data_IF_341300104299
#
_entry.id   IF_341300104299
#
_cell.length_a   1.000
_cell.length_b   1.000
_cell.length_c   1.000
_cell.angle_alpha   90.00
_cell.angle_beta   90.00
_cell.angle_gamma   90.00
#
_symmetry.space_group_name_H-M   'P 1'
#
loop_
_entity.id
_entity.type
_entity.pdbx_description
1 polymer ?
#
# COMPACT_ATOMS: atom_id res chain seq x y z
N UNK A 1 4.90 8.57 -1.91
CA UNK A 1 4.47 7.49 -1.26
C UNK A 1 2.82 8.17 -1.14
N UNK A 2 1.74 7.42 -1.68
CA UNK A 2 0.13 8.32 -1.78
C UNK A 2 -0.62 8.47 -0.48
N UNK A 3 -0.49 9.49 0.24
CA UNK A 3 -0.93 9.92 1.20
C UNK A 3 -2.10 10.77 1.07
N UNK A 4 -3.34 10.15 1.75
CA UNK A 4 -4.86 11.06 1.49
C UNK A 4 -5.01 11.49 2.72
N UNK A 5 -5.73 12.47 2.63
CA UNK A 5 -6.42 13.32 3.72
C UNK A 5 -7.25 12.32 4.32
N UNK A 6 -7.66 12.15 5.29
CA UNK A 6 -8.57 11.54 6.50
C UNK A 6 -9.86 12.40 7.36
N UNK A 7 -11.02 12.00 6.91
CA UNK A 7 -12.41 12.80 6.88
C UNK A 7 -12.42 12.92 8.78
N UNK A 8 -12.69 14.01 9.55
CA UNK A 8 -13.11 14.25 10.52
C UNK A 8 -14.70 13.17 10.78
N UNK A 9 -14.37 12.44 11.95
CA UNK A 9 -15.31 11.58 12.47
C UNK A 9 -15.66 9.92 12.04
N UNK A 10 -16.04 8.83 13.13
CA UNK A 10 -15.85 7.21 13.00
C UNK A 10 -16.51 6.71 11.56
N UNK A 11 -17.80 7.64 11.28
CA UNK A 11 -17.80 6.91 10.37
C UNK A 11 -17.64 6.99 8.61
N UNK A 12 -17.35 8.53 8.92
CA UNK A 12 -16.99 9.22 6.82
C UNK A 12 -15.83 7.95 7.00
N UNK A 13 -15.01 8.07 8.60
CA UNK A 13 -13.43 6.88 8.26
C UNK A 13 -13.69 5.52 7.51
N UNK A 14 -14.86 4.86 8.44
CA UNK A 14 -15.17 3.35 8.17
C UNK A 14 -15.38 3.18 6.88
N UNK A 15 -16.07 4.39 5.98
CA UNK A 15 -16.48 4.62 4.40
C UNK A 15 -15.37 4.80 4.14
N UNK A 16 -14.15 5.48 4.39
CA UNK A 16 -12.60 5.67 3.60
C UNK A 16 -12.31 4.09 3.72
N UNK A 17 -12.29 3.65 4.31
CA UNK A 17 -11.44 2.15 4.41
C UNK A 17 -12.08 1.16 4.08
N UNK A 18 -13.41 0.90 3.99
CA UNK A 18 -14.21 0.05 2.82
C UNK A 18 -13.55 0.17 1.73
N UNK A 19 -14.12 1.35 1.09
CA UNK A 19 -13.32 2.14 -0.20
C UNK A 19 -11.93 1.58 -0.46
N UNK A 20 -10.96 2.06 0.00
CA UNK A 20 -9.36 1.62 0.35
C UNK A 20 -9.53 -0.45 0.00
N UNK A 21 -9.94 -0.79 1.27
CA UNK A 21 -10.35 -2.62 0.73
C UNK A 21 -10.93 -3.14 -0.31
N UNK A 22 -11.83 -2.21 -1.24
CA UNK A 22 -12.45 -2.38 -2.16
C UNK A 22 -11.41 -2.32 -3.23
N UNK A 23 -10.82 -1.09 -3.35
CA UNK A 23 -9.39 -0.83 -4.28
C UNK A 23 -8.45 -1.92 -4.02
N UNK A 24 -8.27 -2.00 -2.74
CA UNK A 24 -7.26 -3.29 -2.42
C UNK A 24 -7.73 -4.80 -3.37
N UNK A 25 -8.81 -5.24 -3.24
CA UNK A 25 -9.34 -6.47 -3.92
C UNK A 25 -9.30 -6.09 -5.54
N UNK A 26 -9.94 -4.91 -5.69
CA UNK A 26 -10.38 -5.26 -7.22
C UNK A 26 -8.35 -4.85 -8.00
N UNK A 27 -8.10 -4.01 -7.21
CA UNK A 27 -6.32 -3.81 -7.93
C UNK A 27 -5.26 -4.64 -8.17
N UNK A 28 -5.58 -6.08 -7.11
CA UNK A 28 -4.83 -7.85 -7.09
C UNK A 28 -5.53 -8.19 -8.55
N UNK A 29 -4.41 -8.61 -8.93
CA UNK A 29 -4.56 -9.70 -10.19
C UNK A 29 -4.85 -10.44 -10.18
N UNK A 30 -4.34 -11.53 -9.17
CA UNK A 30 -4.29 -12.46 -8.44
C UNK A 30 -4.78 -12.86 -7.05
N UNK A 31 -5.34 -13.41 -6.39
CA UNK A 31 -5.91 -13.53 -4.90
C UNK A 31 -4.68 -14.12 -4.32
N UNK A 32 -3.77 -13.16 -3.23
CA UNK A 32 -2.50 -13.55 -2.76
C UNK A 32 -2.77 -14.74 -1.78
N UNK A 33 -1.78 -15.94 -2.27
CA UNK A 33 -1.77 -16.50 -1.31
C UNK A 33 -1.10 -16.70 0.10
N UNK A 34 -0.86 -15.68 0.79
CA UNK A 34 -0.40 -15.49 1.67
C UNK A 34 -1.71 -14.67 2.74
N UNK A 35 -2.67 -14.90 2.45
CA UNK A 35 -4.38 -14.27 2.80
C UNK A 35 -4.97 -15.77 3.32
N UNK A 36 -5.35 -15.48 3.95
CA UNK A 36 -6.24 -17.25 5.01
C UNK A 36 -7.40 -17.48 4.20
N UNK A 37 -7.72 -18.75 4.12
CA UNK A 37 -8.55 -19.67 3.53
C UNK A 37 -10.00 -18.95 3.60
N UNK A 38 -10.93 -18.25 4.21
CA UNK A 38 -11.77 -17.42 4.52
C UNK A 38 -11.49 -16.20 3.41
N UNK A 39 -10.67 -15.29 3.44
CA UNK A 39 -10.80 -14.52 2.98
C UNK A 39 -10.62 -14.83 0.89
N UNK A 40 -9.56 -15.82 1.40
CA UNK A 40 -9.59 -16.29 -0.46
C UNK A 40 -11.09 -16.69 -1.02
N UNK A 41 -11.57 -17.74 -0.45
CA UNK A 41 -12.80 -18.24 -0.61
C UNK A 41 -13.95 -16.78 -0.76
N UNK A 42 -14.07 -15.74 -0.02
CA UNK A 42 -14.96 -14.78 -0.09
C UNK A 42 -14.67 -14.14 -1.90
N UNK A 43 -13.18 -13.66 -1.71
CA UNK A 43 -12.65 -12.65 -2.57
C UNK A 43 -12.84 -13.81 -4.25
N UNK A 44 -12.71 -14.59 -3.97
CA UNK A 44 -13.42 -15.97 -5.04
C UNK A 44 -14.74 -15.99 -5.49
N UNK A 45 -15.41 -15.79 -5.03
CA UNK A 45 -16.85 -15.85 -4.85
C UNK A 45 -17.11 -14.37 -5.62
N UNK A 46 -16.54 -13.15 -5.18
CA UNK A 46 -17.10 -11.95 -5.63
C UNK A 46 -16.13 -11.75 -7.28
N UNK A 47 -15.04 -12.48 -7.22
CA UNK A 47 -14.34 -12.15 -8.54
C UNK A 47 -15.18 -13.35 -9.68
N UNK A 48 -16.11 -14.34 -9.12
CA UNK A 48 -16.81 -15.38 -10.09
C UNK A 48 -18.07 -14.38 -10.37
N UNK A 49 -18.50 -13.53 -9.48
CA UNK A 49 -19.91 -12.79 -9.86
C UNK A 49 -19.60 -11.65 -10.80
N UNK A 50 -18.07 -10.90 -10.14
CA UNK A 50 -17.90 -9.55 -11.19
C UNK A 50 -16.83 -10.14 -12.42
N UNK A 51 -17.27 -11.42 -13.01
CA UNK A 51 -16.12 -11.74 -13.91
C UNK A 51 -15.31 -11.07 -14.85
N UNK A 52 -16.13 -9.73 -15.31
CA UNK A 52 -15.65 -8.76 -16.30
C UNK A 52 -14.54 -8.40 -16.50
N UNK A 53 -13.89 -7.82 -17.03
CA UNK A 53 -12.09 -7.39 -16.35
C UNK A 53 -13.13 -5.90 -16.49
N UNK A 54 -13.97 -4.98 -17.95
CA UNK A 54 -14.30 -3.49 -17.42
C UNK A 54 -14.97 -3.80 -16.33
N UNK A 55 -15.94 -4.31 -15.51
CA UNK A 55 -16.81 -4.07 -14.70
C UNK A 55 -15.71 -4.12 -13.39
N UNK A 56 -14.35 -5.15 -13.03
CA UNK A 56 -13.42 -4.78 -12.24
C UNK A 56 -12.97 -3.54 -12.31
N UNK A 57 -12.85 -3.34 -13.41
CA UNK A 57 -11.70 -1.53 -13.76
C UNK A 57 -12.58 -0.34 -13.23
N UNK A 58 -14.09 -0.69 -13.60
CA UNK A 58 -14.75 0.51 -12.91
C UNK A 58 -15.32 0.64 -11.38
N UNK A 59 -15.24 -0.26 -11.07
CA UNK A 59 -15.42 -0.60 -9.40
C UNK A 59 -14.14 0.04 -8.76
N UNK A 60 -12.74 -0.75 -9.00
CA UNK A 60 -11.69 -0.13 -8.91
C UNK A 60 -11.64 1.37 -8.53
N UNK A 61 -11.45 1.94 -10.37
CA UNK A 61 -11.63 3.22 -10.45
C UNK A 61 -12.75 4.28 -8.93
N UNK A 62 -13.70 3.68 -9.15
CA UNK A 62 -14.91 4.56 -8.23
C UNK A 62 -13.96 4.06 -6.95
N UNK A 63 -13.47 3.02 -6.11
CA UNK A 63 -13.25 3.03 -5.02
C UNK A 63 -12.15 3.85 -4.91
N UNK A 64 -11.18 4.04 -5.74
CA UNK A 64 -10.21 5.00 -5.77
C UNK A 64 -10.81 6.10 -5.58
N UNK A 65 -11.62 7.11 -6.47
CA UNK A 65 -12.32 7.98 -6.24
C UNK A 65 -12.69 8.48 -4.76
N UNK A 66 -13.45 7.26 -4.54
CA UNK A 66 -14.28 7.50 -2.91
C UNK A 66 -13.00 7.11 -1.90
N UNK A 67 -12.12 6.74 -1.99
CA UNK A 67 -11.24 6.48 -1.07
C UNK A 67 -10.51 7.84 -0.52
N UNK A 68 -10.22 8.50 -1.75
CA UNK A 68 -9.28 9.73 -1.95
C UNK A 68 -9.89 11.30 -2.15
N UNK A 69 -11.34 11.14 -1.69
CA UNK A 69 -12.02 11.98 -1.82
C UNK A 69 -11.53 13.50 -0.65
N UNK A 70 -11.10 13.17 0.30
CA UNK A 70 -10.48 13.98 1.04
C UNK A 70 -8.98 14.31 0.68
N UNK A 71 -9.30 15.60 0.99
CA UNK A 71 -8.43 16.91 0.45
C UNK A 71 -7.50 16.72 1.63
N UNK A 72 -5.90 16.76 1.35
CA UNK A 72 -4.74 16.99 1.90
C UNK A 72 -4.71 18.22 2.81
N UNK A 73 -4.36 19.24 1.85
CA UNK A 73 -4.39 20.30 2.32
C UNK A 73 -5.29 20.93 3.85
N UNK A 74 -6.65 20.57 3.65
CA UNK A 74 -8.09 20.85 4.75
C UNK A 74 -7.66 19.73 5.69
N UNK A 75 -7.60 18.53 5.47
CA UNK A 75 -7.23 17.16 6.64
C UNK A 75 -6.03 17.43 7.65
N UNK A 76 -6.66 17.22 8.84
CA UNK A 76 -5.68 17.29 10.47
C UNK A 76 -5.24 16.15 10.03
N UNK A 77 -5.32 14.97 9.80
CA UNK A 77 -4.79 13.76 9.63
C UNK A 77 -4.84 13.21 8.31
N UNK A 78 -3.67 12.76 8.30
CA UNK A 78 -3.62 11.96 6.27
C UNK A 78 -3.10 10.69 7.37
N UNK A 79 -3.58 9.41 6.29
CA UNK A 79 -3.25 8.51 6.03
C UNK A 79 -2.76 7.34 4.37
N UNK A 80 -2.10 6.66 5.21
CA UNK A 80 -1.63 5.58 3.88
C UNK A 80 -2.81 4.48 2.97
N UNK A 81 -3.63 4.79 2.16
CA UNK A 81 -4.65 3.72 2.15
C UNK A 81 -4.05 2.79 1.04
N UNK A 82 -2.83 2.46 0.58
CA UNK A 82 -2.63 1.57 -0.41
C UNK A 82 -1.07 0.71 0.64
N UNK A 83 -1.77 0.33 1.36
CA UNK A 83 -0.96 -0.85 2.08
C UNK A 83 -1.44 -2.06 2.66
N UNK A 84 -0.64 -1.90 4.15
CA UNK A 84 -1.76 -3.40 4.99
C UNK A 84 -2.51 -2.58 5.03
N UNK A 85 -3.88 -3.72 6.04
CA UNK A 85 -4.52 -3.60 6.65
C UNK A 85 -4.32 -2.72 7.67
N UNK A 86 -3.00 -2.88 8.65
CA UNK A 86 -2.47 -2.12 9.85
C UNK A 86 -2.09 -0.85 9.45
N UNK A 87 -1.61 -0.52 8.41
CA UNK A 87 -0.97 0.60 8.36
C UNK A 87 -2.21 1.40 7.54
N UNK A 88 -3.24 0.87 7.08
CA UNK A 88 -4.47 1.77 6.60
C UNK A 88 -5.20 2.48 7.84
N UNK A 89 -4.98 1.81 9.30
CA UNK A 89 -5.64 2.31 10.35
C UNK A 89 -4.93 3.07 10.88
N UNK A 90 -3.55 3.61 10.60
CA UNK A 90 -2.75 4.49 10.87
C UNK A 90 -3.09 5.57 11.12
N UNK A 91 -3.07 7.01 11.80
CA UNK A 91 -3.44 8.25 11.19
C UNK A 91 -2.26 9.17 11.67
N UNK A 92 -1.69 9.54 11.03
CA UNK A 92 -0.83 10.70 10.70
C UNK A 92 -1.28 12.35 10.94
N UNK A 93 -0.84 13.13 11.57
CA UNK A 93 -0.89 14.70 11.45
C UNK A 93 -0.66 14.93 10.37
N UNK A 94 -1.49 15.87 9.72
CA UNK A 94 -1.02 16.41 8.37
C UNK A 94 0.54 17.08 8.28
N UNK A 95 0.51 18.24 9.93
CA UNK A 95 1.44 18.66 10.20
C UNK A 95 3.02 17.95 10.11
N UNK A 96 3.22 16.64 10.10
CA UNK A 96 4.57 15.76 9.76
C UNK A 96 4.89 16.15 8.75
N UNK A 97 4.22 16.10 7.48
CA UNK A 97 4.30 16.63 6.06
C UNK A 97 4.73 17.86 5.60
N UNK A 98 4.45 18.57 6.56
CA UNK A 98 4.02 20.69 5.80
C UNK A 98 5.75 20.77 4.88
N UNK A 99 6.61 19.80 5.58
CA UNK A 99 7.94 20.60 5.03
C UNK A 99 9.33 19.51 5.25
N UNK A 100 9.76 19.23 4.51
CA UNK A 100 10.93 18.60 4.14
C UNK A 100 12.38 19.21 5.47
N UNK A 101 13.25 17.90 5.94
CA UNK A 101 13.98 18.26 6.55
C UNK A 101 15.44 17.63 5.57
N UNK A 102 16.22 17.59 6.32
CA UNK A 102 17.65 17.09 5.89
C UNK A 102 18.28 16.44 6.86
N UNK A 103 18.46 15.33 6.26
CA UNK A 103 19.39 14.07 7.36
C UNK A 103 20.61 13.22 6.49
N UNK A 104 21.96 13.45 6.93
CA UNK A 104 22.75 12.93 6.54
C UNK A 104 22.41 11.23 6.42
N UNK A 105 22.74 10.85 4.97
CA UNK A 105 23.07 9.38 4.82
C UNK A 105 24.07 8.99 3.67
N UNK A 106 25.36 8.42 4.27
CA UNK A 106 26.36 8.03 3.63
C UNK A 106 26.86 9.18 2.81
N UNK A 107 27.10 10.44 3.76
CA UNK A 107 28.39 11.42 3.14
C UNK A 107 27.18 12.23 2.54
N UNK A 108 25.71 11.71 2.28
CA UNK A 108 24.89 12.62 1.48
C UNK A 108 23.48 13.24 2.04
N UNK A 109 23.17 14.57 1.74
CA UNK A 109 21.84 15.01 2.31
C UNK A 109 20.66 14.42 1.81
N UNK A 110 19.85 13.99 2.59
CA UNK A 110 18.38 13.10 1.85
C UNK A 110 17.39 14.10 2.71
N UNK A 111 16.41 14.61 1.87
CA UNK A 111 15.61 15.20 1.97
C UNK A 111 14.27 13.84 3.06
N UNK A 112 13.60 14.37 3.78
CA UNK A 112 12.65 13.54 4.47
C UNK A 112 11.88 14.38 5.26
N UNK A 113 10.68 13.88 5.73
CA UNK A 113 9.78 14.72 5.79
C UNK A 113 9.46 15.01 7.52
N UNK A 114 9.64 16.55 7.83
CA UNK A 114 9.71 17.20 9.23
C UNK A 114 9.15 16.01 10.48
N UNK A 115 7.99 15.40 10.59
CA UNK A 115 7.83 14.38 11.78
C UNK A 115 8.07 13.20 11.10
N UNK A 116 8.91 12.84 10.58
CA UNK A 116 9.77 11.46 10.12
C UNK A 116 9.59 9.98 11.55
N UNK A 117 10.07 10.82 12.30
CA UNK A 117 10.17 10.48 13.87
C UNK A 117 8.78 9.71 14.19
N UNK A 118 8.01 10.49 14.53
CA UNK A 118 6.35 10.30 14.75
C UNK A 118 6.05 9.34 13.78
N UNK A 119 6.46 9.61 12.44
CA UNK A 119 5.82 8.13 11.41
C UNK A 119 6.22 7.20 11.71
N UNK A 120 7.91 7.10 11.82
CA UNK A 120 8.48 5.55 12.05
C UNK A 120 8.02 4.85 13.16
N UNK A 121 7.66 5.70 14.72
CA UNK A 121 7.35 4.82 15.75
C UNK A 121 5.61 4.89 15.40
N UNK A 122 4.74 5.21 14.92
CA UNK A 122 3.73 4.65 14.85
C UNK A 122 3.41 3.51 13.85
N UNK A 123 4.47 3.38 13.14
CA UNK A 123 4.73 2.07 12.12
C UNK A 123 5.17 0.69 12.83
N UNK A 124 6.63 1.29 13.23
CA UNK A 124 7.09 0.13 14.01
C UNK A 124 7.67 0.27 15.35
N UNK A 125 6.99 1.31 15.81
CA UNK A 125 7.52 1.37 17.68
C UNK A 125 8.84 1.90 17.70
N UNK A 126 9.96 1.31 18.46
CA UNK A 126 10.99 1.52 18.42
C UNK A 126 11.80 1.68 17.51
N UNK A 127 11.74 1.79 16.24
CA UNK A 127 12.54 1.52 15.14
C UNK A 127 14.33 1.72 15.19
N UNK A 128 14.73 1.97 16.29
CA UNK A 128 15.98 2.40 16.84
C UNK A 128 16.01 1.01 17.14
N UNK A 129 15.67 -0.19 17.51
CA UNK A 129 16.03 -1.34 17.76
C UNK A 129 16.03 -1.91 17.17
N UNK A 130 16.88 -3.01 16.74
CA UNK A 130 16.96 -3.85 15.77
C UNK A 130 16.11 -5.04 16.08
N UNK A 131 15.33 -5.69 15.48
CA UNK A 131 14.39 -6.56 15.40
C UNK A 131 15.56 -7.83 15.95
N UNK A 132 14.81 -9.16 16.68
CA UNK A 132 15.90 -9.97 16.88
C UNK A 132 16.18 -10.72 15.85
N UNK A 133 17.32 -11.24 15.55
CA UNK A 133 18.35 -12.30 13.99
C UNK A 133 17.91 -13.13 13.29
N UNK A 134 16.24 -13.98 14.09
CA UNK A 134 16.16 -14.81 13.34
C UNK A 134 14.74 -14.07 13.16
N UNK A 135 13.99 -12.51 13.12
CA UNK A 135 13.27 -12.04 12.19
C UNK A 135 14.23 -11.35 11.44
N UNK A 136 15.54 -11.02 10.98
CA UNK A 136 16.64 -10.01 10.00
C UNK A 136 16.65 -11.12 8.76
N UNK A 137 15.27 -11.90 8.27
CA UNK A 137 15.35 -12.38 6.36
C UNK A 137 14.90 -11.22 5.75
N UNK A 138 14.88 -11.56 4.87
CA UNK A 138 14.35 -11.06 3.45
C UNK A 138 13.03 -11.73 3.62
N UNK A 139 12.20 -10.82 3.17
CA UNK A 139 10.92 -10.86 3.16
C UNK A 139 10.21 -10.93 1.77
N UNK A 140 11.24 -10.85 0.88
CA UNK A 140 10.87 -10.87 -0.32
C UNK A 140 11.08 -12.04 -0.84
N UNK A 141 10.36 -13.11 -1.54
CA UNK A 141 10.60 -13.98 -2.07
C UNK A 141 10.40 -13.57 -3.81
N UNK A 142 12.39 -13.69 -3.81
CA UNK A 142 12.21 -13.73 -5.33
C UNK A 142 12.19 -14.66 -6.01
N UNK A 143 11.63 -15.67 -6.82
CA UNK A 143 11.36 -16.80 -7.88
C UNK A 143 12.48 -16.26 -8.60
N UNK A 144 13.29 -15.47 -8.92
CA UNK A 144 14.11 -15.26 -9.90
C UNK A 144 14.69 -13.93 -9.84
N UNK A 145 16.25 -14.18 -9.91
CA UNK A 145 16.87 -12.09 -9.63
C UNK A 145 18.27 -12.61 -10.83
N UNK A 146 17.81 -11.77 -12.03
CA UNK A 146 18.47 -11.32 -12.59
C UNK A 146 18.99 -9.51 -12.94
N UNK A 147 20.19 -9.49 -13.00
CA UNK A 147 20.74 -8.31 -12.87
C UNK A 147 21.32 -7.87 -14.27
N UNK A 148 21.22 -8.53 -14.58
CA UNK A 148 22.13 -8.20 -16.23
C UNK A 148 21.15 -8.26 -17.35
N UNK A 149 20.26 -9.22 -17.07
CA UNK A 149 19.32 -8.94 -18.34
C UNK A 149 17.80 -8.02 -18.74
N UNK A 150 17.48 -7.97 -19.06
CA UNK A 150 15.89 -6.94 -18.96
C UNK A 150 15.24 -7.70 -19.11
N UNK A 151 14.56 -7.62 -17.87
CA UNK A 151 13.04 -8.20 -17.94
C UNK A 151 12.17 -8.63 -19.40
N UNK A 152 12.34 -7.74 -20.17
CA UNK A 152 11.38 -8.33 -21.29
C UNK A 152 12.40 -9.46 -22.34
N UNK A 153 13.15 -9.89 -22.09
CA UNK A 153 13.90 -11.27 -22.55
C UNK A 153 12.55 -12.28 -21.49
N UNK A 154 12.30 -12.40 -20.50
CA UNK A 154 11.42 -13.54 -19.66
C UNK A 154 9.60 -13.44 -19.68
N UNK A 155 9.98 -12.96 -20.73
CA UNK A 155 8.33 -12.50 -21.35
C UNK A 155 7.75 -14.03 -21.63
N UNK A 156 6.44 -14.24 -20.79
CA UNK A 156 6.13 -15.33 -20.66
C UNK A 156 6.55 -16.82 -20.44
N UNK A 157 7.97 -16.62 -19.56
CA UNK A 157 9.10 -18.07 -19.06
C UNK A 157 8.47 -17.66 -17.79
N UNK A 158 8.36 -16.22 -16.88
CA UNK A 158 7.65 -16.26 -15.54
C UNK A 158 6.36 -14.85 -15.48
N UNK A 159 5.16 -15.39 -14.27
CA UNK A 159 4.23 -15.51 -14.33
C UNK A 159 4.10 -13.75 -14.81
N UNK A 160 4.92 -13.13 -13.97
CA UNK A 160 4.18 -11.88 -14.17
C UNK A 160 4.75 -10.91 -15.67
N UNK A 161 5.58 -11.56 -15.91
CA UNK A 161 5.94 -11.35 -17.52
C UNK A 161 5.00 -11.63 -18.83
N UNK A 162 3.91 -10.88 -19.13
CA UNK A 162 3.17 -11.47 -19.74
C UNK A 162 3.78 -11.49 -21.42
N UNK A 163 3.87 -12.16 -22.69
CA UNK A 163 4.06 -12.51 -23.57
C UNK A 163 3.01 -11.31 -24.89
N UNK A 164 1.62 -10.72 -24.33
CA UNK A 164 1.42 -9.84 -25.68
C UNK A 164 1.59 -8.46 -24.50
N UNK A 165 2.52 -7.64 -24.75
CA UNK A 165 2.79 -6.13 -25.28
C UNK A 165 3.86 -5.92 -26.08
#
# INVERSE_FOLDING_TARGET
>A
MPIDGGPKGTVKRFFQLMWAMTFALFNAQRLPDNKGKVYRMLAGCIYKVISKPSWRYHIWRFAEKQMSQYDFDTSHEVTELIGSLKGMKLRHPRQDFDHVVYKEFEGHQIPVMAGYERYLRLIWGDYMQLPPVEQRVAKHDAVYIDMDRSYTNYKGIHYLVNKHR
#
